data_IF_645204644156
#
_entry.id   IF_645204644156
#
_cell.length_a   1.000
_cell.length_b   1.000
_cell.length_c   1.000
_cell.angle_alpha   90.00
_cell.angle_beta   90.00
_cell.angle_gamma   90.00
#
_symmetry.space_group_name_H-M   'P 1'
#
loop_
_entity.id
_entity.type
_entity.pdbx_description
1 polymer ?
#
# COMPACT_ATOMS: atom_id res chain seq x y z
N UNK A 1 0.32 -27.30 -11.16
CA UNK A 1 1.35 -26.56 -10.01
C UNK A 1 2.16 -25.83 -10.17
N UNK A 2 3.15 -25.68 -10.78
CA UNK A 2 4.37 -24.99 -11.85
C UNK A 2 3.29 -23.75 -12.28
N UNK A 3 2.42 -24.08 -13.40
CA UNK A 3 1.76 -22.89 -13.93
C UNK A 3 1.14 -21.85 -12.73
N UNK A 4 0.90 -22.31 -11.68
CA UNK A 4 0.48 -21.19 -10.74
C UNK A 4 1.58 -20.37 -9.77
N UNK A 5 2.45 -20.64 -9.89
CA UNK A 5 3.82 -20.56 -9.12
C UNK A 5 4.32 -19.09 -10.34
N UNK A 6 4.57 -19.39 -11.50
CA UNK A 6 4.85 -18.53 -12.13
C UNK A 6 3.88 -16.99 -12.70
N UNK A 7 2.84 -17.44 -12.36
CA UNK A 7 1.30 -16.55 -12.81
C UNK A 7 1.78 -15.28 -11.46
N UNK A 8 2.11 -16.11 -10.14
CA UNK A 8 2.44 -15.41 -8.88
C UNK A 8 3.53 -14.28 -9.20
N UNK A 9 4.55 -15.44 -9.53
CA UNK A 9 5.45 -14.14 -9.73
C UNK A 9 5.82 -13.07 -10.55
N UNK A 10 4.87 -13.29 -11.58
CA UNK A 10 4.76 -12.57 -12.91
C UNK A 10 3.69 -11.24 -12.31
N UNK A 11 2.79 -11.21 -10.71
CA UNK A 11 2.35 -10.35 -10.51
C UNK A 11 2.87 -9.86 -9.70
N UNK A 12 4.21 -10.24 -8.83
CA UNK A 12 5.04 -9.99 -7.99
C UNK A 12 6.28 -9.08 -8.74
N UNK A 13 6.01 -8.85 -9.97
CA UNK A 13 7.45 -8.44 -11.07
C UNK A 13 6.30 -7.16 -11.81
N UNK A 14 4.86 -7.15 -11.43
CA UNK A 14 4.25 -6.05 -12.18
C UNK A 14 4.67 -4.76 -11.83
N UNK A 15 4.41 -4.07 -12.54
CA UNK A 15 4.34 -2.37 -12.14
C UNK A 15 4.08 -1.98 -11.50
N UNK A 16 2.36 -2.40 -11.13
CA UNK A 16 1.48 -2.19 -10.26
C UNK A 16 1.82 -2.48 -8.82
N UNK A 17 2.48 -4.08 -8.65
CA UNK A 17 2.55 -4.47 -6.96
C UNK A 17 4.05 -3.73 -6.92
N UNK A 18 4.92 -3.71 -8.02
CA UNK A 18 6.20 -2.88 -7.26
C UNK A 18 5.69 -1.57 -6.82
N UNK A 19 4.51 -0.82 -7.40
CA UNK A 19 4.74 0.28 -6.67
C UNK A 19 3.99 0.93 -5.78
N UNK A 20 3.67 -0.57 -5.20
CA UNK A 20 2.48 -0.59 -4.18
C UNK A 20 3.84 -1.68 -2.81
N UNK A 21 4.35 -2.60 -2.87
CA UNK A 21 4.80 -3.54 -2.35
C UNK A 21 6.82 -3.42 -2.62
N UNK A 22 7.24 -2.76 -4.38
CA UNK A 22 8.09 -3.58 -4.21
C UNK A 22 9.64 -2.33 -3.85
N UNK A 23 9.43 -1.62 -2.68
CA UNK A 23 10.29 -0.69 -3.03
C UNK A 23 11.36 -1.42 -1.87
N UNK A 24 11.53 -2.40 -1.23
CA UNK A 24 12.42 -3.43 -1.13
C UNK A 24 13.06 -4.26 -0.74
N UNK A 25 14.56 -4.05 -2.23
CA UNK A 25 15.05 -5.33 -2.17
C UNK A 25 16.10 -4.62 -1.10
N UNK A 26 16.87 -5.16 0.00
CA UNK A 26 18.15 -5.03 0.52
C UNK A 26 18.58 -4.77 1.87
N UNK A 27 16.90 -4.28 3.26
CA UNK A 27 17.50 -4.08 4.02
C UNK A 27 16.82 -4.99 5.37
N UNK A 28 17.97 -6.08 5.89
CA UNK A 28 17.56 -6.51 6.92
C UNK A 28 17.31 -5.64 8.47
N UNK A 29 16.31 -5.94 9.02
CA UNK A 29 15.27 -4.78 9.42
C UNK A 29 14.03 -4.73 9.24
N UNK A 30 12.87 -5.47 9.27
CA UNK A 30 11.70 -5.30 9.22
C UNK A 30 10.84 -3.90 8.65
N UNK A 31 11.71 -2.64 8.42
CA UNK A 31 10.87 -1.40 7.67
C UNK A 31 12.24 -0.66 6.81
N UNK A 32 12.45 -0.91 5.66
CA UNK A 32 13.46 -0.09 5.35
C UNK A 32 13.03 0.66 4.01
N UNK A 33 11.44 0.41 3.80
CA UNK A 33 10.96 0.42 1.90
C UNK A 33 9.87 1.18 1.50
N UNK A 34 10.22 2.87 2.59
CA UNK A 34 9.13 3.80 2.23
C UNK A 34 9.81 4.34 0.94
N UNK A 35 9.16 4.65 -0.03
CA UNK A 35 9.48 5.13 -0.88
C UNK A 35 9.63 6.85 -0.78
N UNK A 36 10.59 7.33 -1.35
CA UNK A 36 11.01 8.91 -1.26
C UNK A 36 9.51 10.25 -1.32
N UNK A 37 9.09 10.45 -0.19
CA UNK A 37 7.57 10.71 -0.46
C UNK A 37 7.88 11.95 -1.44
N UNK A 38 7.74 11.71 -2.40
CA UNK A 38 7.17 12.51 -3.74
C UNK A 38 5.58 12.30 -3.69
N UNK A 39 5.56 12.97 -2.95
CA UNK A 39 3.42 13.74 -2.83
C UNK A 39 3.79 14.61 -2.58
N UNK A 40 2.96 15.63 -3.15
CA UNK A 40 2.76 16.87 -2.67
C UNK A 40 1.89 16.58 -1.70
N UNK A 41 2.65 16.72 -0.64
CA UNK A 41 1.79 16.89 0.73
C UNK A 41 0.60 17.85 0.37
N UNK A 42 -0.77 16.98 0.45
CA UNK A 42 -2.12 18.44 1.13
C UNK A 42 -1.62 18.57 2.30
N UNK A 43 -1.24 20.03 2.72
CA UNK A 43 -1.41 20.44 3.87
C UNK A 43 -1.97 19.79 5.15
N UNK A 44 -3.35 19.48 4.52
CA UNK A 44 -4.37 19.13 5.51
C UNK A 44 -3.92 17.30 5.74
N UNK A 45 -3.08 16.75 5.43
CA UNK A 45 -2.98 15.29 5.81
C UNK A 45 -2.01 15.05 6.83
N UNK A 46 -0.94 16.81 6.75
CA UNK A 46 -0.45 17.09 7.70
C UNK A 46 -0.56 17.00 9.66
N UNK A 47 -1.80 17.01 9.76
CA UNK A 47 -2.43 16.56 11.27
C UNK A 47 -3.04 14.93 11.39
N UNK A 48 -1.15 14.21 10.46
CA UNK A 48 -1.10 12.77 11.21
C UNK A 48 -0.47 13.69 13.19
N UNK A 49 -1.74 13.32 14.11
CA UNK A 49 -1.35 13.91 15.49
C UNK A 49 0.24 14.12 16.06
N UNK A 50 0.31 14.89 16.36
CA UNK A 50 1.66 14.86 17.07
C UNK A 50 1.96 14.29 18.33
N UNK A 51 0.79 13.27 18.42
CA UNK A 51 0.92 12.22 19.42
C UNK A 51 0.74 10.58 18.63
N UNK A 52 1.39 9.76 19.05
CA UNK A 52 1.40 8.37 17.98
C UNK A 52 0.15 7.87 18.51
N UNK A 53 -0.47 6.80 17.37
CA UNK A 53 -1.32 5.90 16.92
C UNK A 53 -1.90 5.82 18.94
N UNK A 54 -1.46 5.78 19.27
CA UNK A 54 -1.90 5.44 21.00
C UNK A 54 -1.49 6.34 21.96
N UNK A 55 -2.74 6.54 22.77
CA UNK A 55 -2.46 7.42 23.79
C UNK A 55 -1.70 6.41 24.75
N UNK A 56 -0.48 6.69 25.42
CA UNK A 56 -0.19 5.74 26.26
C UNK A 56 -0.36 5.76 28.04
N UNK A 57 -0.46 4.84 28.40
CA UNK A 57 -1.08 4.73 30.01
C UNK A 57 0.02 4.30 30.63
N UNK A 58 0.56 3.10 30.31
CA UNK A 58 1.41 2.20 31.36
C UNK A 58 2.92 2.63 31.16
N UNK A 59 3.15 3.19 29.47
CA UNK A 59 4.30 2.98 28.90
C UNK A 59 5.46 2.14 29.16
N UNK A 60 4.72 0.77 28.63
CA UNK A 60 5.16 -0.95 28.63
C UNK A 60 5.22 -0.96 27.47
N UNK A 61 6.29 -2.41 27.39
CA UNK A 61 6.41 -2.57 26.07
C UNK A 61 5.23 -3.22 24.96
N UNK A 62 4.07 -3.74 25.72
CA UNK A 62 2.96 -3.93 24.79
C UNK A 62 2.77 -2.71 24.48
N UNK A 63 2.24 -1.67 24.78
CA UNK A 63 2.27 -0.20 24.78
C UNK A 63 2.88 -0.10 23.22
N UNK A 64 4.46 0.09 23.62
CA UNK A 64 5.08 0.14 22.02
C UNK A 64 4.78 -0.72 20.80
N UNK A 65 4.83 -2.29 21.05
CA UNK A 65 4.30 -2.82 20.14
C UNK A 65 3.09 -2.64 19.55
N UNK A 66 2.07 -2.44 20.15
CA UNK A 66 0.84 -1.84 19.35
C UNK A 66 1.10 -0.47 18.36
N UNK A 67 1.72 0.43 19.08
CA UNK A 67 2.01 1.98 18.44
C UNK A 67 2.76 1.14 16.80
N UNK A 68 4.13 0.22 17.16
CA UNK A 68 4.61 -0.13 15.84
C UNK A 68 3.42 -1.06 15.16
N UNK A 69 2.33 -1.70 15.44
CA UNK A 69 1.80 -2.77 14.67
C UNK A 69 0.45 -1.53 13.72
N UNK A 70 0.43 -0.36 14.62
CA UNK A 70 -0.50 0.57 13.98
C UNK A 70 0.08 1.14 13.33
N UNK A 71 1.21 1.78 13.18
CA UNK A 71 2.59 2.18 12.31
C UNK A 71 2.34 1.16 10.90
N UNK A 72 2.55 0.28 11.21
CA UNK A 72 2.54 -0.83 10.06
C UNK A 72 1.21 -1.02 9.29
N UNK A 73 0.23 -1.17 10.36
CA UNK A 73 -1.00 -1.13 9.75
C UNK A 73 -1.25 0.55 8.78
N UNK A 74 -1.32 1.63 9.02
CA UNK A 74 -1.56 2.88 8.58
C UNK A 74 -0.83 2.73 7.40
N UNK A 75 0.43 2.29 6.92
CA UNK A 75 0.86 2.14 5.50
C UNK A 75 -0.04 1.05 4.93
N UNK A 76 -0.30 -0.48 5.70
CA UNK A 76 -0.81 -1.06 4.93
C UNK A 76 -2.35 -0.32 4.28
N UNK A 77 -3.13 0.15 4.83
CA UNK A 77 -4.29 1.27 4.35
C UNK A 77 -3.63 1.83 3.21
N UNK A 78 -2.60 3.00 3.04
CA UNK A 78 -1.93 3.77 2.20
C UNK A 78 -2.05 2.42 1.00
N UNK A 79 -1.53 1.17 0.94
CA UNK A 79 -1.12 0.45 -0.17
C UNK A 79 -2.48 0.13 -0.27
N UNK A 80 -3.53 -0.64 0.30
CA UNK A 80 -4.70 -0.59 0.23
C UNK A 80 -5.21 0.10 -1.04
N UNK A 81 -5.10 1.51 -0.56
CA UNK A 81 -5.44 3.01 -1.03
C UNK A 81 -5.40 3.02 -2.45
N UNK A 82 -3.82 2.80 -2.61
CA UNK A 82 -3.48 3.03 -4.04
C UNK A 82 -3.77 1.82 -4.88
N UNK A 83 -4.19 0.55 -4.37
CA UNK A 83 -4.81 -0.83 -5.76
C UNK A 83 -6.22 -0.22 -5.72
N UNK A 84 -6.56 0.05 -4.62
CA UNK A 84 -8.69 0.74 -4.98
C UNK A 84 -8.38 1.73 -6.22
N UNK A 85 -7.61 2.46 -6.42
CA UNK A 85 -7.53 3.19 -6.87
C UNK A 85 -7.27 3.02 -8.35
N UNK A 86 -6.08 2.39 -8.19
CA UNK A 86 -5.13 1.86 -9.62
C UNK A 86 -6.55 0.39 -10.50
N UNK A 87 -7.65 -0.12 -9.16
CA UNK A 87 -8.19 -1.48 -9.77
C UNK A 87 -9.31 -0.89 -10.24
N UNK A 88 -9.93 0.74 -9.44
CA UNK A 88 -11.26 1.27 -9.96
C UNK A 88 -10.56 1.88 -11.53
N UNK A 89 -9.73 2.26 -12.03
CA UNK A 89 -9.40 3.22 -12.86
C UNK A 89 -9.67 2.25 -13.60
N UNK A 90 -8.81 0.87 -13.63
CA UNK A 90 -8.76 -0.24 -14.76
C UNK A 90 -10.57 -0.92 -14.98
N UNK A 91 -11.38 -0.68 -13.83
CA UNK A 91 -12.48 -1.41 -14.49
C UNK A 91 -13.48 -0.16 -15.47
N UNK A 92 -12.99 0.90 -14.62
CA UNK A 92 -13.50 2.49 -15.93
C UNK A 92 -13.09 2.37 -17.68
N UNK A 93 -11.70 1.73 -17.49
CA UNK A 93 -11.12 1.45 -18.74
C UNK A 93 -11.69 0.35 -19.49
N UNK A 94 -12.08 -0.67 -19.04
CA UNK A 94 -12.69 -2.14 -18.90
C UNK A 94 -14.26 -2.31 -19.26
N UNK A 95 -15.03 -0.71 -18.85
CA UNK A 95 -16.27 -1.01 -18.78
C UNK A 95 -16.44 -0.06 -20.38
N UNK A 96 -15.68 1.06 -20.50
CA UNK A 96 -15.22 1.53 -21.74
C UNK A 96 -15.11 0.75 -23.08
N UNK A 97 -14.23 -0.43 -22.86
CA UNK A 97 -14.24 -1.85 -23.99
C UNK A 97 -15.17 -2.41 -23.90
N UNK A 98 -16.09 -2.74 -22.91
CA UNK A 98 -17.03 -3.73 -23.39
C UNK A 98 -18.23 -3.15 -23.82
N UNK A 99 -18.33 -1.42 -23.47
CA UNK A 99 -19.72 -0.40 -24.75
C UNK A 99 -19.27 -1.00 -26.11
N UNK A 100 -17.92 -0.56 -25.85
CA UNK A 100 -17.12 -0.55 -27.97
C UNK A 100 -17.73 -1.98 -28.21
N UNK A 101 -17.61 -3.15 -27.57
CA UNK A 101 -17.30 -4.80 -27.92
C UNK A 101 -19.48 -4.86 -27.86
N UNK A 102 -20.09 -4.19 -27.55
CA UNK A 102 -20.89 -4.42 -27.14
C UNK A 102 -21.90 -3.67 -28.81
N UNK A 103 -21.93 -2.60 -28.77
CA UNK A 103 -21.93 -1.32 -29.63
C UNK A 103 -21.73 -1.85 -30.92
N UNK A 104 -21.17 -3.47 -31.28
CA UNK A 104 -21.00 -3.95 -32.97
C UNK A 104 -21.57 -4.93 -32.83
#
# INVERSE_FOLDING_TARGET
>A
MMQLEDQLKAFEESGAYKAVWGGGSGQDGVVSNQPPSSRVLDEREQMIMSGGYIRRVTNDAREDEMEENLSHVGSIIGNLKSMALDMGNEIDAQNVQIDRIQGK
#
